data_IF_707721407660
#
_entry.id   IF_707721407660
#
_cell.length_a   1.000
_cell.length_b   1.000
_cell.length_c   1.000
_cell.angle_alpha   90.00
_cell.angle_beta   90.00
_cell.angle_gamma   90.00
#
_symmetry.space_group_name_H-M   'P 1'
#
loop_
_entity.id
_entity.type
_entity.pdbx_description
1 polymer ?
#
# COMPACT_ATOMS: atom_id res chain seq x y z
N UNK A 1 30.48 35.17 16.93
CA UNK A 1 29.61 34.77 18.05
C UNK A 1 28.43 35.18 18.56
N UNK A 2 27.31 34.64 18.84
CA UNK A 2 26.38 35.05 19.12
C UNK A 2 25.65 33.49 19.47
N UNK A 3 25.37 33.45 20.78
CA UNK A 3 24.93 32.14 21.17
C UNK A 3 23.81 31.88 20.83
N UNK A 4 23.56 30.85 21.08
CA UNK A 4 22.49 29.42 21.62
C UNK A 4 21.42 30.17 22.25
N UNK A 5 19.65 30.14 22.57
CA UNK A 5 18.89 29.91 23.20
C UNK A 5 17.93 28.84 23.33
N UNK A 6 17.93 27.73 23.59
CA UNK A 6 16.69 26.79 23.29
C UNK A 6 15.72 27.17 24.81
N UNK A 7 14.79 27.28 24.45
CA UNK A 7 13.62 27.17 25.98
C UNK A 7 12.64 26.73 25.13
N UNK A 8 12.55 25.08 25.94
CA UNK A 8 11.42 23.69 25.96
C UNK A 8 10.49 24.47 27.14
N UNK A 9 8.99 24.57 27.02
CA UNK A 9 8.28 24.31 27.93
C UNK A 9 8.27 22.79 28.40
N UNK A 10 8.06 22.33 29.26
CA UNK A 10 7.62 20.89 30.08
C UNK A 10 6.37 21.53 31.07
N UNK A 11 5.31 21.13 30.70
CA UNK A 11 4.22 20.97 31.55
C UNK A 11 3.57 19.38 31.45
N UNK A 12 4.01 19.06 33.01
CA UNK A 12 3.59 17.69 33.76
C UNK A 12 1.75 18.18 33.75
N UNK A 13 0.90 17.44 33.73
CA UNK A 13 -0.43 17.48 34.44
C UNK A 13 -1.04 15.85 33.48
N UNK A 14 -1.34 14.95 34.11
CA UNK A 14 -2.08 14.69 35.33
C UNK A 14 -3.80 15.02 35.82
N UNK A 15 -4.05 13.50 35.16
CA UNK A 15 -5.59 12.98 35.68
C UNK A 15 -6.02 11.65 34.65
N UNK A 16 -5.64 10.65 35.73
CA UNK A 16 -6.59 10.13 36.53
C UNK A 16 -7.49 9.17 35.33
N UNK A 17 -7.24 7.67 35.27
CA UNK A 17 -8.40 6.58 34.96
C UNK A 17 -9.37 6.51 35.98
N UNK A 18 -10.69 6.62 35.51
CA UNK A 18 -11.62 5.43 36.20
C UNK A 18 -13.19 5.60 35.46
N UNK A 19 -13.76 4.41 35.62
CA UNK A 19 -15.09 4.23 34.74
C UNK A 19 -15.09 3.94 33.04
N UNK A 20 -15.51 2.97 33.31
CA UNK A 20 -16.42 1.48 33.39
C UNK A 20 -17.05 0.88 32.32
N UNK A 21 -17.26 -0.59 32.61
CA UNK A 21 -18.09 -1.14 31.74
C UNK A 21 -19.78 -1.61 31.92
N UNK A 22 -20.25 -1.15 30.79
CA UNK A 22 -21.41 -1.59 30.96
C UNK A 22 -22.02 -3.30 31.55
N UNK A 23 -23.03 -2.82 32.62
CA UNK A 23 -23.23 -4.33 33.18
C UNK A 23 -23.84 -5.59 32.16
N UNK A 24 -23.34 -6.57 31.86
CA UNK A 24 -24.09 -7.64 31.38
C UNK A 24 -24.97 -8.28 33.20
N UNK A 25 -26.44 -7.62 31.85
CA UNK A 25 -27.72 -8.09 33.34
C UNK A 25 -27.68 -9.79 32.87
N UNK A 26 -28.06 -10.37 34.05
CA UNK A 26 -28.50 -11.62 33.42
C UNK A 26 -30.03 -11.74 33.88
N UNK A 27 -30.84 -11.54 33.84
CA UNK A 27 -32.17 -12.31 33.77
C UNK A 27 -32.50 -13.25 33.86
N UNK A 28 -32.57 -14.50 34.32
CA UNK A 28 -32.99 -15.36 34.49
C UNK A 28 -34.76 -15.94 33.77
N UNK A 29 -34.91 -17.07 33.48
CA UNK A 29 -35.80 -18.04 33.48
C UNK A 29 -37.14 -16.95 32.89
N UNK A 30 -36.70 -18.33 31.51
CA UNK A 30 -39.08 -19.15 31.09
C UNK A 30 -38.20 -20.48 30.77
N UNK A 31 -38.26 -21.47 31.53
CA UNK A 31 -39.37 -22.58 31.26
C UNK A 31 -39.27 -23.33 29.77
N UNK A 32 -39.32 -24.47 29.58
CA UNK A 32 -39.91 -25.36 29.84
C UNK A 32 -40.00 -25.56 27.89
N UNK A 33 -39.81 -26.98 27.41
CA UNK A 33 -39.81 -28.41 26.78
C UNK A 33 -39.01 -29.10 26.16
N UNK A 34 -39.42 -30.63 26.52
CA UNK A 34 -38.32 -31.58 26.89
C UNK A 34 -38.04 -32.33 25.79
N UNK A 35 -36.38 -32.69 25.89
CA UNK A 35 -36.26 -33.88 24.72
C UNK A 35 -34.77 -34.23 25.26
N UNK A 36 -35.23 -35.16 25.86
CA UNK A 36 -34.84 -36.77 25.26
C UNK A 36 -32.89 -36.77 25.98
N UNK A 37 -32.95 -37.29 27.11
CA UNK A 37 -31.36 -37.88 27.54
C UNK A 37 -30.31 -37.86 26.32
N UNK A 38 -29.47 -37.42 26.55
CA UNK A 38 -28.27 -37.39 26.10
C UNK A 38 -26.96 -37.39 27.11
N UNK A 39 -26.49 -38.38 27.73
CA UNK A 39 -25.59 -38.03 28.68
C UNK A 39 -24.25 -37.43 27.88
N UNK A 40 -23.15 -36.41 28.49
CA UNK A 40 -22.13 -35.90 28.26
C UNK A 40 -21.23 -37.24 27.58
N UNK A 41 -21.01 -37.35 25.97
CA UNK A 41 -20.72 -38.03 25.05
C UNK A 41 -19.29 -38.11 25.84
N UNK A 42 -18.67 -38.91 26.78
CA UNK A 42 -17.23 -39.31 27.09
C UNK A 42 -16.98 -40.17 26.13
N UNK A 43 -16.21 -39.80 25.01
CA UNK A 43 -15.46 -40.35 24.32
C UNK A 43 -14.41 -40.88 24.63
N UNK A 44 -14.30 -42.12 24.90
CA UNK A 44 -13.65 -42.91 25.14
C UNK A 44 -12.30 -43.26 24.80
N UNK A 45 -11.22 -43.11 25.55
CA UNK A 45 -9.81 -43.28 24.48
C UNK A 45 -9.52 -44.30 23.25
N UNK A 46 -10.26 -45.35 23.55
CA UNK A 46 -10.41 -46.22 22.61
C UNK A 46 -11.56 -45.70 20.83
N UNK A 47 -12.54 -45.01 21.25
CA UNK A 47 -13.18 -44.42 20.54
C UNK A 47 -11.92 -43.47 19.72
N UNK A 48 -11.36 -42.69 20.68
CA UNK A 48 -10.22 -41.47 19.55
C UNK A 48 -9.37 -42.16 19.25
N UNK A 49 -8.64 -43.42 20.16
CA UNK A 49 -7.89 -44.16 19.30
C UNK A 49 -8.12 -44.95 17.49
N UNK A 50 -9.85 -45.56 17.59
CA UNK A 50 -10.14 -45.70 16.48
C UNK A 50 -10.75 -44.69 15.16
N UNK A 51 -10.66 -43.65 15.90
CA UNK A 51 -10.67 -42.43 14.83
C UNK A 51 -9.09 -41.97 14.18
N UNK A 52 -8.04 -42.02 15.25
CA UNK A 52 -6.88 -41.67 14.76
C UNK A 52 -6.20 -42.57 13.52
N UNK A 53 -6.72 -44.07 14.13
CA UNK A 53 -6.19 -45.37 13.22
C UNK A 53 -6.94 -45.20 11.45
N UNK A 54 -8.59 -44.62 11.87
CA UNK A 54 -9.28 -44.29 10.72
C UNK A 54 -8.57 -42.77 9.77
N UNK A 55 -7.83 -41.69 10.45
CA UNK A 55 -7.16 -40.70 10.37
C UNK A 55 -6.28 -41.11 9.22
N UNK A 56 -5.99 -41.49 8.31
CA UNK A 56 -5.00 -42.19 7.40
C UNK A 56 -4.35 -40.77 7.35
N UNK A 57 -3.18 -40.44 8.05
CA UNK A 57 -1.80 -39.46 7.61
C UNK A 57 -1.89 -38.42 7.16
N UNK A 58 -2.48 -37.51 8.05
CA UNK A 58 -2.46 -35.88 7.49
C UNK A 58 -0.79 -35.33 6.80
N UNK A 59 0.43 -36.07 7.30
CA UNK A 59 1.51 -35.50 6.97
C UNK A 59 1.93 -36.43 5.60
N UNK A 60 1.18 -37.35 4.96
CA UNK A 60 1.16 -37.77 3.82
C UNK A 60 0.12 -37.48 3.06
N UNK A 61 -0.64 -36.72 3.37
CA UNK A 61 -1.70 -35.87 2.30
C UNK A 61 -0.71 -34.53 2.04
N UNK A 62 -0.50 -33.55 2.88
CA UNK A 62 0.28 -32.66 3.02
C UNK A 62 1.73 -32.68 1.99
N UNK A 63 2.38 -33.47 1.74
CA UNK A 63 3.14 -34.10 1.30
C UNK A 63 3.21 -34.27 -0.09
N UNK A 64 1.33 -35.11 -0.78
CA UNK A 64 1.55 -34.82 -2.02
C UNK A 64 0.43 -33.99 -2.25
N UNK A 65 0.18 -32.84 -1.36
CA UNK A 65 -0.62 -31.64 -2.12
C UNK A 65 0.40 -30.33 -2.00
N UNK A 66 1.98 -30.66 -1.59
CA UNK A 66 2.52 -29.42 -1.72
C UNK A 66 3.12 -29.49 -3.17
N UNK A 67 3.24 -28.81 -4.40
CA UNK A 67 3.41 -28.32 -5.54
C UNK A 67 5.01 -28.37 -4.83
N UNK A 68 6.16 -28.61 -5.97
CA UNK A 68 7.11 -28.75 -5.71
C UNK A 68 7.71 -27.23 -5.59
N UNK A 69 8.23 -26.65 -4.62
CA UNK A 69 9.34 -25.18 -4.60
C UNK A 69 9.99 -25.39 -5.97
N UNK A 70 10.13 -25.14 -7.07
CA UNK A 70 10.49 -25.01 -8.22
C UNK A 70 11.90 -24.30 -7.66
N UNK A 71 12.75 -25.00 -7.41
CA UNK A 71 14.01 -24.33 -6.98
C UNK A 71 14.64 -22.66 -7.79
N UNK A 72 14.10 -22.47 -8.85
CA UNK A 72 13.91 -21.32 -9.38
C UNK A 72 13.26 -19.87 -8.84
N UNK A 73 14.18 -19.63 -7.97
CA UNK A 73 14.06 -18.42 -7.35
C UNK A 73 13.14 -17.26 -8.72
N UNK A 74 11.90 -16.91 -8.58
CA UNK A 74 11.23 -15.85 -9.38
C UNK A 74 12.61 -14.86 -9.85
N UNK A 75 12.79 -14.63 -11.22
CA UNK A 75 13.96 -13.70 -11.68
C UNK A 75 13.64 -12.45 -11.03
N UNK A 76 14.55 -11.79 -10.66
CA UNK A 76 14.71 -10.61 -9.78
C UNK A 76 14.30 -9.63 -10.86
N UNK A 77 14.17 -9.37 -11.59
CA UNK A 77 12.69 -8.53 -12.87
C UNK A 77 11.53 -8.12 -11.94
N UNK A 78 11.02 -8.77 -11.51
CA UNK A 78 9.83 -9.05 -10.96
C UNK A 78 9.37 -8.38 -9.28
N UNK A 79 10.25 -7.98 -8.93
CA UNK A 79 10.57 -7.92 -7.56
C UNK A 79 10.24 -6.57 -7.43
N UNK A 80 9.09 -6.29 -6.61
CA UNK A 80 7.82 -5.22 -6.04
C UNK A 80 8.65 -3.76 -6.18
N UNK A 81 10.29 -3.29 -5.66
CA UNK A 81 11.20 -2.78 -5.94
C UNK A 81 11.37 -2.29 -7.61
N UNK A 82 11.50 -3.01 -8.10
CA UNK A 82 11.71 -3.13 -9.94
C UNK A 82 10.74 -2.40 -10.33
N UNK A 83 8.93 -2.21 -9.75
CA UNK A 83 8.15 -1.83 -10.18
C UNK A 83 7.74 -0.15 -9.43
N UNK A 84 8.14 0.37 -8.53
CA UNK A 84 8.71 1.18 -7.38
C UNK A 84 9.45 2.06 -7.69
N UNK A 85 8.83 3.45 -7.27
CA UNK A 85 9.84 4.46 -6.78
C UNK A 85 10.01 3.89 -5.45
N UNK A 86 11.65 4.63 -4.97
CA UNK A 86 12.40 4.68 -3.90
C UNK A 86 12.19 5.99 -3.18
N UNK A 87 11.68 6.30 -2.34
CA UNK A 87 11.36 7.50 -1.70
C UNK A 87 12.69 7.41 -0.23
N UNK A 88 13.55 8.07 -0.33
CA UNK A 88 14.51 8.04 1.03
C UNK A 88 14.97 9.39 1.32
N UNK A 89 14.70 9.20 2.81
CA UNK A 89 14.67 10.28 3.76
C UNK A 89 16.10 11.22 4.20
N UNK A 90 17.48 10.09 3.98
CA UNK A 90 18.56 10.08 4.44
C UNK A 90 18.59 8.98 5.47
N UNK A 91 17.65 8.52 6.41
CA UNK A 91 17.84 7.59 7.29
C UNK A 91 16.79 6.04 6.82
N UNK A 92 15.71 6.43 6.25
CA UNK A 92 14.54 5.44 6.32
C UNK A 92 13.79 5.48 4.60
N UNK A 93 13.83 4.44 3.80
CA UNK A 93 13.31 4.45 2.65
C UNK A 93 11.49 4.02 2.49
N UNK A 94 10.87 4.45 1.85
CA UNK A 94 9.60 3.62 1.20
C UNK A 94 9.39 3.55 -0.02
N UNK A 95 8.66 2.65 -0.24
CA UNK A 95 8.43 2.25 -1.44
C UNK A 95 6.98 3.25 -2.17
N UNK A 96 6.82 3.76 -3.16
CA UNK A 96 5.75 4.38 -4.09
C UNK A 96 5.80 3.51 -5.61
N UNK A 97 4.21 3.46 -5.88
CA UNK A 97 4.34 2.92 -7.83
C UNK A 97 4.68 4.01 -8.23
N UNK A 98 4.98 3.03 -9.28
CA UNK A 98 5.56 4.11 -10.41
C UNK A 98 4.14 5.05 -11.29
N UNK A 99 4.46 6.09 -11.73
CA UNK A 99 3.30 6.95 -11.76
C UNK A 99 2.21 7.35 -10.57
N UNK A 100 2.86 7.28 -9.39
CA UNK A 100 2.44 7.95 -8.13
C UNK A 100 2.71 9.01 -7.69
N UNK A 101 3.52 9.52 -8.62
CA UNK A 101 4.23 11.12 -7.88
C UNK A 101 3.66 11.94 -9.14
N UNK A 102 2.81 13.24 -8.73
CA UNK A 102 2.25 14.16 -9.67
C UNK A 102 2.75 15.21 -9.96
N UNK A 103 3.89 15.50 -8.46
CA UNK A 103 4.63 16.70 -8.66
C UNK A 103 6.28 16.32 -8.04
N UNK A 104 7.05 16.59 -8.89
CA UNK A 104 8.31 16.05 -8.19
C UNK A 104 9.32 17.70 -8.90
N UNK A 105 9.77 18.62 -7.70
CA UNK A 105 10.44 19.97 -8.27
C UNK A 105 11.67 19.15 -7.89
N UNK A 106 12.30 20.17 -8.55
CA UNK A 106 13.74 19.78 -9.26
C UNK A 106 15.08 19.58 -7.73
N UNK A 107 14.50 20.19 -6.93
CA UNK A 107 15.18 20.41 -5.33
C UNK A 107 15.36 18.87 -4.92
N UNK A 108 13.83 18.60 -4.85
CA UNK A 108 13.79 17.08 -4.44
C UNK A 108 14.05 15.62 -4.63
N UNK A 109 14.53 16.02 -5.72
CA UNK A 109 15.18 14.77 -7.23
C UNK A 109 16.21 13.91 -6.38
N UNK A 110 16.78 14.29 -5.26
CA UNK A 110 18.28 13.66 -4.79
C UNK A 110 17.48 12.88 -3.81
N UNK A 111 16.41 12.88 -3.64
CA UNK A 111 15.52 11.86 -1.81
C UNK A 111 14.90 10.31 -3.04
N UNK A 112 15.12 10.52 -4.41
CA UNK A 112 14.37 9.16 -5.11
C UNK A 112 15.80 8.84 -5.73
N UNK A 113 16.45 7.68 -5.09
CA UNK A 113 17.42 6.44 -5.24
C UNK A 113 17.05 5.66 -6.03
N UNK A 114 18.37 4.84 -6.61
CA UNK A 114 17.49 3.69 -7.41
C UNK A 114 18.04 2.16 -6.83
N UNK A 115 18.59 2.23 -5.73
CA UNK A 115 18.61 1.23 -4.55
C UNK A 115 18.42 1.30 -3.34
N UNK A 116 17.56 0.81 -2.43
CA UNK A 116 17.45 0.67 -1.29
C UNK A 116 18.36 1.09 -0.53
N UNK A 117 18.05 2.15 0.87
CA UNK A 117 18.84 2.07 1.48
C UNK A 117 18.31 2.69 2.97
N UNK A 118 19.01 2.68 3.71
CA UNK A 118 18.55 2.24 5.42
C UNK A 118 17.14 1.74 5.67
N UNK A 119 16.40 1.60 6.96
CA UNK A 119 15.54 0.78 7.07
C UNK A 119 14.11 0.76 6.22
N UNK A 120 13.65 0.13 6.07
CA UNK A 120 12.41 0.58 5.30
C UNK A 120 11.02 0.63 6.49
N UNK A 121 10.62 1.82 5.91
CA UNK A 121 9.32 2.21 6.34
C UNK A 121 7.88 2.45 5.77
N UNK A 122 6.72 2.34 6.46
CA UNK A 122 5.49 2.06 5.48
C UNK A 122 4.97 3.81 5.08
N UNK A 123 4.25 3.75 4.10
CA UNK A 123 4.01 5.26 4.01
C UNK A 123 3.67 6.18 5.00
N UNK A 124 2.12 5.75 5.81
CA UNK A 124 1.89 6.55 7.09
C UNK A 124 2.86 7.58 7.57
N UNK A 125 3.59 5.84 8.03
CA UNK A 125 4.70 6.35 9.09
C UNK A 125 5.94 7.50 7.88
N UNK A 126 5.92 7.40 7.36
CA UNK A 126 7.05 7.84 6.27
C UNK A 126 6.55 9.11 6.33
N UNK A 127 5.40 9.41 5.53
CA UNK A 127 4.39 10.96 5.32
C UNK A 127 4.86 11.62 6.44
N UNK A 128 4.07 11.11 7.88
CA UNK A 128 4.11 11.49 8.49
C UNK A 128 5.83 12.30 9.13
N UNK A 129 6.91 11.68 8.80
CA UNK A 129 7.95 11.90 9.40
C UNK A 129 8.41 12.92 8.41
N UNK A 130 8.15 12.98 7.30
CA UNK A 130 8.42 14.25 6.34
C UNK A 130 7.79 15.07 5.31
N UNK A 131 6.78 15.24 6.18
CA UNK A 131 5.56 16.22 5.82
C UNK A 131 6.38 18.11 5.53
N UNK A 132 7.38 18.38 5.94
CA UNK A 132 8.41 19.42 5.02
C UNK A 132 8.48 19.39 4.12
N UNK A 133 8.71 18.37 2.99
CA UNK A 133 9.08 18.14 1.78
C UNK A 133 8.02 17.48 0.91
N UNK A 134 7.15 16.19 1.85
CA UNK A 134 6.09 15.55 0.93
C UNK A 134 5.03 15.56 1.44
N UNK A 135 4.11 15.62 0.48
CA UNK A 135 2.44 15.68 1.25
C UNK A 135 1.91 14.72 -0.36
N UNK A 136 0.86 14.00 0.46
CA UNK A 136 -0.15 13.37 -0.31
C UNK A 136 -1.37 13.94 -0.74
N UNK A 137 -1.51 13.54 -1.82
CA UNK A 137 -2.92 14.05 -2.51
C UNK A 137 -3.82 13.21 -2.82
N UNK A 138 -5.22 12.96 -2.15
CA UNK A 138 -6.18 12.07 -2.29
C UNK A 138 -6.50 12.16 -3.77
N UNK A 139 -6.67 11.19 -4.74
CA UNK A 139 -7.17 11.21 -5.96
C UNK A 139 -8.33 10.03 -6.01
N UNK A 140 -9.04 10.66 -7.17
CA UNK A 140 -10.28 9.73 -7.19
C UNK A 140 -10.43 8.30 -8.07
N UNK A 141 -10.78 7.31 -8.12
CA UNK A 141 -10.79 5.99 -8.25
C UNK A 141 -10.98 6.23 -10.26
N UNK A 142 -11.90 7.15 -10.39
CA UNK A 142 -11.95 7.73 -12.05
C UNK A 142 -10.30 7.86 -12.52
N UNK A 143 -10.28 8.82 -11.78
CA UNK A 143 -8.72 9.73 -12.51
C UNK A 143 -7.68 8.67 -12.31
N UNK A 144 -7.77 7.72 -11.15
CA UNK A 144 -6.61 6.30 -10.81
C UNK A 144 -6.95 5.43 -12.28
N UNK A 145 -8.42 5.38 -12.82
CA UNK A 145 -8.04 4.66 -14.06
C UNK A 145 -8.10 5.38 -15.39
N UNK A 146 -7.48 6.81 -15.53
CA UNK A 146 -7.15 7.27 -16.71
C UNK A 146 -8.27 8.09 -16.90
N UNK A 147 -9.42 8.90 -16.52
CA UNK A 147 -9.95 10.19 -17.06
C UNK A 147 -8.99 11.23 -17.21
N UNK A 148 -8.88 11.26 -18.25
CA UNK A 148 -8.05 12.54 -18.84
C UNK A 148 -8.61 13.94 -18.43
N UNK A 149 -9.93 14.19 -18.16
CA UNK A 149 -10.49 15.67 -18.30
C UNK A 149 -10.39 15.49 -16.79
N UNK A 150 -10.17 14.70 -15.68
CA UNK A 150 -10.23 14.98 -14.86
C UNK A 150 -8.91 15.45 -14.26
N UNK A 151 -7.96 14.40 -14.42
CA UNK A 151 -6.82 14.58 -14.18
C UNK A 151 -5.94 15.73 -14.77
N UNK A 152 -6.27 16.02 -16.21
CA UNK A 152 -5.64 17.53 -16.28
C UNK A 152 -6.25 19.05 -15.38
N UNK A 153 -7.35 18.91 -14.74
CA UNK A 153 -8.27 20.01 -14.02
C UNK A 153 -7.24 19.57 -12.85
N UNK A 154 -7.04 18.82 -11.93
CA UNK A 154 -6.23 19.02 -10.91
C UNK A 154 -4.84 18.74 -10.53
N UNK A 155 -4.25 18.41 -12.26
CA UNK A 155 -2.85 18.22 -12.39
C UNK A 155 -2.82 19.72 -12.61
N UNK A 156 -3.21 20.98 -13.29
CA UNK A 156 -3.13 22.33 -13.30
C UNK A 156 -2.93 22.78 -12.04
N UNK A 157 -4.21 22.50 -11.04
CA UNK A 157 -4.17 22.63 -9.58
C UNK A 157 -3.18 23.09 -9.22
N UNK A 158 -2.37 21.57 -8.94
CA UNK A 158 -1.07 21.31 -8.51
C UNK A 158 0.27 21.67 -8.66
N UNK A 159 0.53 22.04 -10.33
CA UNK A 159 1.91 22.22 -11.00
C UNK A 159 2.60 23.21 -10.48
N UNK A 160 2.29 24.10 -9.42
CA UNK A 160 3.08 24.99 -8.40
C UNK A 160 3.56 24.40 -7.55
N UNK A 161 3.01 23.49 -7.15
CA UNK A 161 3.82 22.44 -5.40
C UNK A 161 5.03 22.75 -5.52
N UNK A 162 5.48 23.50 -4.13
CA UNK A 162 6.95 23.55 -3.75
C UNK A 162 6.91 22.30 -3.48
N UNK A 163 6.10 21.23 -2.81
CA UNK A 163 6.64 19.81 -2.30
C UNK A 163 6.12 18.82 -3.45
N UNK A 164 7.05 17.65 -3.06
CA UNK A 164 6.83 16.54 -3.26
C UNK A 164 5.29 15.92 -3.44
N UNK A 165 4.25 15.88 -3.99
CA UNK A 165 3.16 15.14 -4.48
C UNK A 165 2.75 13.58 -5.28
N UNK A 166 2.96 13.14 -4.13
CA UNK A 166 2.40 11.52 -4.00
C UNK A 166 0.65 11.61 -4.51
N UNK A 167 0.22 10.80 -5.21
CA UNK A 167 -1.28 10.62 -5.19
C UNK A 167 -1.76 9.20 -4.38
N UNK A 168 -3.07 9.76 -3.82
CA UNK A 168 -3.35 8.73 -3.06
C UNK A 168 -4.88 8.47 -3.01
N UNK A 169 -4.99 6.95 -2.52
CA UNK A 169 -6.32 6.57 -2.46
C UNK A 169 -6.39 5.44 -0.98
N UNK A 170 -7.20 5.83 -0.17
CA UNK A 170 -7.37 5.85 0.97
C UNK A 170 -6.16 5.76 2.20
N UNK A 171 -5.57 6.81 1.91
CA UNK A 171 -3.94 7.02 2.24
C UNK A 171 -3.02 6.17 1.77
N UNK A 172 -3.46 5.29 0.53
CA UNK A 172 -2.51 4.65 0.01
C UNK A 172 -1.90 5.29 -1.02
N UNK A 173 -0.51 5.03 -1.51
CA UNK A 173 0.40 5.68 -2.79
C UNK A 173 -0.69 4.39 -4.03
N UNK A 174 -1.00 5.39 -4.92
CA UNK A 174 -1.61 4.50 -6.03
C UNK A 174 -1.35 5.29 -7.22
N UNK A 175 -1.06 4.27 -8.18
CA UNK A 175 -0.77 5.01 -9.71
C UNK A 175 -1.77 5.60 -10.65
N UNK A 176 -1.29 6.90 -11.10
CA UNK A 176 -2.12 7.20 -11.91
C UNK A 176 -1.80 6.60 -13.36
N UNK A 177 -2.74 5.92 -14.00
CA UNK A 177 -2.73 5.88 -15.31
C UNK A 177 -2.80 7.27 -16.32
N UNK A 178 -1.33 7.69 -16.42
CA UNK A 178 -1.34 9.02 -17.23
C UNK A 178 -1.94 8.97 -18.75
N UNK A 179 -2.75 9.99 -19.19
CA UNK A 179 -3.74 9.29 -20.62
C UNK A 179 -2.45 9.74 -21.42
N UNK A 180 -2.92 8.67 -22.59
CA UNK A 180 -1.81 8.98 -23.70
C UNK A 180 -1.59 9.99 -24.09
N UNK A 181 -0.31 10.46 -24.59
CA UNK A 181 -0.16 11.37 -25.02
C UNK A 181 -1.06 11.83 -26.35
N UNK A 182 -1.59 12.85 -26.75
CA UNK A 182 -2.81 12.89 -28.05
C UNK A 182 -1.65 12.29 -28.75
N UNK A 183 -2.24 10.90 -29.42
CA UNK A 183 -1.30 10.62 -30.73
C UNK A 183 -0.94 11.74 -31.71
N UNK A 184 0.38 11.87 -31.62
CA UNK A 184 1.11 12.87 -32.39
C UNK A 184 0.44 12.76 -34.06
N UNK A 185 -0.43 13.43 -34.51
CA UNK A 185 -1.15 13.22 -35.53
C UNK A 185 -0.55 13.06 -37.09
N UNK A 186 -0.38 11.97 -37.30
CA UNK A 186 0.86 11.54 -38.37
C UNK A 186 1.04 12.38 -39.34
N UNK A 187 2.60 12.70 -38.75
CA UNK A 187 3.35 13.93 -39.96
C UNK A 187 2.00 13.49 -41.36
N UNK A 188 1.86 14.35 -42.02
CA UNK A 188 1.58 13.86 -43.32
C UNK A 188 2.80 13.89 -44.37
N UNK A 189 3.02 12.32 -44.33
CA UNK A 189 4.04 12.00 -45.69
C UNK A 189 4.25 12.75 -47.06
N UNK A 190 5.13 13.73 -46.53
CA UNK A 190 5.45 14.37 -47.71
C UNK A 190 5.39 13.98 -49.29
N UNK A 191 4.68 13.44 -49.61
CA UNK A 191 4.63 12.47 -50.78
C UNK A 191 6.27 13.24 -51.72
N UNK A 192 7.10 12.67 -52.48
CA UNK A 192 8.10 13.52 -52.72
C UNK A 192 7.19 13.45 -54.55
N UNK A 193 7.42 14.74 -54.32
CA UNK A 193 6.90 15.30 -56.19
C UNK A 193 7.98 15.30 -56.87
N UNK A 194 7.93 14.44 -57.73
CA UNK A 194 9.01 14.59 -58.49
C UNK A 194 9.55 15.26 -59.39
N UNK A 195 10.47 16.14 -59.39
CA UNK A 195 11.00 17.43 -60.15
C UNK A 195 11.31 17.13 -61.70
N UNK A 196 10.20 17.80 -62.22
CA UNK A 196 10.14 17.53 -63.59
C UNK A 196 11.45 18.55 -64.40
N UNK A 197 12.61 17.88 -65.34
CA UNK A 197 13.79 18.12 -66.46
C UNK A 197 13.63 20.11 -66.01
N UNK A 198 14.61 19.95 -65.86
CA UNK A 198 14.90 21.39 -66.53
C UNK A 198 16.31 20.76 -68.55
N UNK A 199 16.13 21.96 -68.70
CA UNK A 199 16.30 21.60 -70.41
C UNK A 199 17.91 21.12 -70.34
#
# INVERSE_FOLDING_TARGET
MKAFKFTRPTALAGCLFLLAPPGFSQDGAKSGVPGKGGGRDVVTEETLRKEVAKSQKLPEAMKSAALPLTAARPSTDNTVYARSIILFDGETHTLVPLGSILTLPAEYRDHIISRPAGDFTGWPAFLAKNTAWLAGHEVTLTMAKGDEKEARKVLKEIEHGTKVLVSLYKSCPISILEPAPPAKAASPQVKPTAIPGHP
#
